data_IF_041861697450
#
_entry.id   IF_041861697450
#
_cell.length_a   1.000
_cell.length_b   1.000
_cell.length_c   1.000
_cell.angle_alpha   90.00
_cell.angle_beta   90.00
_cell.angle_gamma   90.00
#
_symmetry.space_group_name_H-M   'P 1'
#
loop_
_entity.id
_entity.type
_entity.pdbx_description
1 polymer ?
#
# COMPACT_ATOMS: atom_id res chain seq x y z
N UNK A 1 0.95 -18.89 -14.54
CA UNK A 1 2.13 -18.67 -13.59
C UNK A 1 2.08 -19.02 -12.54
N UNK A 2 2.98 -19.79 -11.27
CA UNK A 2 2.18 -20.05 -10.12
C UNK A 2 2.49 -18.84 -9.25
N UNK A 3 1.76 -18.44 -8.52
CA UNK A 3 1.24 -17.17 -7.53
C UNK A 3 2.53 -17.49 -6.52
N UNK A 4 3.21 -16.48 -6.21
CA UNK A 4 4.14 -16.73 -5.55
C UNK A 4 3.85 -16.30 -3.68
N UNK A 5 4.46 -17.32 -3.30
CA UNK A 5 3.65 -17.30 -1.33
C UNK A 5 5.11 -16.08 -0.73
N UNK A 6 3.74 -15.71 0.42
CA UNK A 6 4.72 -14.72 1.18
C UNK A 6 5.93 -14.22 1.73
N UNK A 7 6.11 -16.01 1.76
CA UNK A 7 7.80 -16.62 2.04
C UNK A 7 8.47 -16.27 1.49
N UNK A 8 8.49 -16.77 -0.40
CA UNK A 8 9.50 -16.49 -1.35
C UNK A 8 9.20 -14.91 -1.01
N UNK A 9 8.44 -13.92 -1.35
CA UNK A 9 8.78 -12.92 -1.52
C UNK A 9 9.37 -11.88 -0.68
N UNK A 10 9.57 -12.46 0.73
CA UNK A 10 9.73 -11.73 1.52
C UNK A 10 11.88 -12.54 2.13
N UNK A 11 11.60 -13.49 1.12
CA UNK A 11 13.12 -13.80 0.98
C UNK A 11 14.18 -13.17 -0.23
N UNK A 12 13.28 -13.06 -1.53
CA UNK A 12 13.75 -12.38 -2.93
C UNK A 12 14.00 -11.06 -2.43
N UNK A 13 13.33 -10.14 -1.29
CA UNK A 13 13.33 -8.93 -1.05
C UNK A 13 14.69 -8.77 -0.46
N UNK A 14 14.43 -9.81 0.72
CA UNK A 14 16.51 -9.37 1.73
C UNK A 14 17.00 -9.91 0.83
N UNK A 15 17.59 -10.85 0.00
CA UNK A 15 18.47 -10.78 -0.25
C UNK A 15 18.98 -9.87 -1.73
N UNK A 16 18.35 -8.79 -2.05
CA UNK A 16 18.55 -8.35 -2.92
C UNK A 16 18.52 -6.50 -2.66
N UNK A 17 17.98 -6.33 -0.80
CA UNK A 17 18.27 -5.45 -0.25
C UNK A 17 19.94 -6.03 0.80
N UNK A 18 20.37 -7.00 0.06
CA UNK A 18 21.69 -7.30 0.82
C UNK A 18 21.58 -7.94 2.19
N UNK A 19 20.40 -8.24 2.82
CA UNK A 19 20.26 -8.58 4.34
C UNK A 19 20.63 -10.17 4.38
N UNK A 20 20.76 -10.96 5.19
CA UNK A 20 21.48 -11.99 5.61
C UNK A 20 19.92 -12.64 6.27
N UNK A 21 19.82 -13.76 6.59
CA UNK A 21 18.54 -14.09 7.64
C UNK A 21 18.67 -13.24 8.59
N UNK A 22 19.36 -13.44 9.32
CA UNK A 22 20.14 -13.20 10.44
C UNK A 22 20.46 -12.02 11.10
N UNK A 23 21.06 -11.02 10.12
CA UNK A 23 20.46 -9.19 9.78
C UNK A 23 19.28 -9.18 9.73
N UNK A 24 18.38 -9.09 8.89
CA UNK A 24 17.54 -9.18 8.23
C UNK A 24 16.21 -9.01 10.36
N UNK A 25 16.19 -10.21 10.70
CA UNK A 25 15.85 -10.84 11.98
C UNK A 25 16.30 -9.45 12.90
N UNK A 26 17.85 -9.48 13.35
CA UNK A 26 18.09 -8.42 14.48
C UNK A 26 17.69 -7.08 13.92
N UNK A 27 17.76 -6.57 12.75
CA UNK A 27 17.20 -4.98 12.57
C UNK A 27 15.71 -5.43 12.88
N UNK A 28 14.67 -5.66 12.01
CA UNK A 28 13.87 -6.07 11.99
C UNK A 28 13.06 -6.55 13.95
N UNK A 29 14.04 -6.31 14.91
CA UNK A 29 13.68 -7.22 16.54
C UNK A 29 13.22 -8.43 15.87
N UNK A 30 12.78 -9.29 15.49
CA UNK A 30 12.28 -10.50 15.33
C UNK A 30 12.91 -11.57 15.70
N UNK A 31 12.95 -12.80 15.86
CA UNK A 31 13.60 -13.89 16.32
C UNK A 31 13.98 -14.39 14.84
N UNK A 32 15.64 -15.18 14.69
CA UNK A 32 15.92 -15.71 12.98
C UNK A 32 14.54 -16.98 12.66
N UNK A 33 14.47 -17.41 14.06
CA UNK A 33 13.41 -18.78 14.10
C UNK A 33 12.53 -18.41 13.41
N UNK A 34 11.44 -17.21 13.95
CA UNK A 34 10.14 -16.76 13.34
C UNK A 34 10.59 -16.25 11.80
N UNK A 35 11.38 -15.46 11.40
CA UNK A 35 12.33 -15.26 10.02
C UNK A 35 11.98 -16.49 9.33
N UNK A 36 12.69 -17.01 9.69
CA UNK A 36 12.78 -18.54 8.78
C UNK A 36 12.02 -19.59 8.88
N UNK A 37 10.72 -19.40 9.44
CA UNK A 37 9.48 -20.26 9.22
C UNK A 37 8.39 -19.18 8.21
N UNK A 38 8.32 -17.96 8.35
CA UNK A 38 7.71 -17.23 7.33
C UNK A 38 8.81 -17.55 5.98
N UNK A 39 10.01 -17.43 5.43
CA UNK A 39 10.95 -17.63 4.55
C UNK A 39 10.57 -19.12 4.10
N UNK A 40 10.62 -20.31 4.69
CA UNK A 40 10.60 -21.72 4.66
C UNK A 40 8.96 -21.91 4.17
N UNK A 41 7.97 -21.33 4.36
CA UNK A 41 6.77 -21.37 4.15
C UNK A 41 5.76 -21.85 5.70
N UNK A 42 6.50 -21.87 6.55
CA UNK A 42 6.36 -23.27 7.41
C UNK A 42 4.86 -22.12 8.00
N UNK A 43 5.26 -20.70 8.16
CA UNK A 43 4.13 -20.03 8.79
C UNK A 43 3.44 -19.24 7.05
N UNK A 44 2.90 -19.90 6.81
CA UNK A 44 1.72 -19.29 6.05
C UNK A 44 1.33 -17.49 5.76
N UNK A 45 0.64 -17.32 6.92
CA UNK A 45 0.15 -16.39 7.73
C UNK A 45 1.04 -15.86 8.78
N UNK A 46 2.31 -15.21 8.24
CA UNK A 46 2.81 -14.15 9.56
C UNK A 46 1.79 -13.28 10.34
N UNK A 47 2.42 -13.02 11.07
CA UNK A 47 1.92 -11.99 12.31
C UNK A 47 1.68 -10.46 11.42
N UNK A 48 0.91 -9.90 11.59
CA UNK A 48 0.86 -7.90 11.17
C UNK A 48 1.88 -7.34 11.70
N UNK A 49 2.22 -7.92 13.28
CA UNK A 49 3.11 -6.71 13.48
C UNK A 49 4.29 -7.41 13.10
N UNK A 50 4.80 -8.49 12.77
CA UNK A 50 6.45 -8.75 12.12
C UNK A 50 6.29 -8.75 10.91
N UNK A 51 5.32 -8.36 9.83
CA UNK A 51 5.37 -7.62 8.22
C UNK A 51 5.73 -6.66 8.15
N UNK A 52 5.17 -5.60 9.43
CA UNK A 52 5.13 -4.30 9.35
C UNK A 52 6.88 -3.89 9.61
N UNK A 53 7.53 -4.81 10.87
CA UNK A 53 8.56 -4.86 11.25
C UNK A 53 9.88 -5.20 10.00
N UNK A 54 9.48 -6.26 9.11
CA UNK A 54 10.13 -6.25 8.04
C UNK A 54 10.01 -5.41 7.16
N UNK A 55 9.26 -4.92 6.89
CA UNK A 55 8.78 -4.61 5.78
C UNK A 55 9.97 -2.86 5.95
N UNK A 56 10.13 -2.42 6.40
CA UNK A 56 10.59 -1.17 6.83
C UNK A 56 12.26 -1.40 6.32
N UNK A 57 12.94 -2.55 5.91
CA UNK A 57 14.10 -3.45 5.38
C UNK A 57 14.12 -3.41 4.45
N UNK A 58 12.82 -4.20 3.58
CA UNK A 58 13.87 -4.89 2.77
C UNK A 58 12.35 -4.18 1.01
N UNK A 59 12.36 -3.06 1.14
CA UNK A 59 11.49 -2.24 -0.03
C UNK A 59 10.30 -2.72 -0.60
N UNK A 60 9.41 -3.92 0.27
CA UNK A 60 8.14 -4.51 0.07
C UNK A 60 7.32 -3.86 0.62
N UNK A 61 5.87 -3.56 0.15
CA UNK A 61 5.06 -2.30 0.60
C UNK A 61 3.99 -3.65 1.85
N UNK A 62 3.67 -2.96 3.03
CA UNK A 62 3.30 -4.26 3.83
C UNK A 62 1.91 -4.30 3.69
N UNK A 63 1.09 -3.10 3.04
CA UNK A 63 -0.39 -3.51 2.78
C UNK A 63 -0.10 -4.75 1.23
N UNK A 64 1.33 -4.75 0.74
CA UNK A 64 1.09 -5.89 -0.29
C UNK A 64 1.20 -6.93 0.32
N UNK A 65 2.50 -7.35 1.20
CA UNK A 65 2.65 -8.23 2.31
C UNK A 65 1.49 -8.96 3.00
N UNK A 66 -0.01 -8.17 3.42
CA UNK A 66 -0.86 -8.49 3.97
C UNK A 66 -2.12 -8.60 3.15
N UNK A 67 -2.41 -8.32 2.05
CA UNK A 67 -2.94 -8.71 1.00
C UNK A 67 -2.44 -10.33 0.42
N UNK A 68 -1.30 -10.24 0.17
CA UNK A 68 -0.69 -11.97 0.08
C UNK A 68 -1.09 -12.93 1.01
N UNK A 69 -1.55 -12.57 2.33
CA UNK A 69 -1.59 -13.49 3.62
C UNK A 69 -3.16 -13.26 3.80
N UNK A 70 -3.65 -12.77 2.62
CA UNK A 70 -4.66 -12.50 2.45
C UNK A 70 -5.90 -11.64 4.17
N UNK A 71 -5.38 -11.25 4.82
CA UNK A 71 -5.69 -10.20 5.66
C UNK A 71 -5.42 -8.93 5.48
N UNK A 72 -5.49 -8.56 4.00
CA UNK A 72 -5.36 -7.02 3.59
C UNK A 72 -6.59 -6.76 3.15
N UNK A 73 -7.17 -5.70 3.51
CA UNK A 73 -8.04 -5.39 1.88
C UNK A 73 -7.81 -5.71 0.81
N UNK A 74 -8.69 -6.39 0.11
CA UNK A 74 -8.15 -6.46 -1.45
C UNK A 74 -8.51 -4.99 -2.15
N UNK A 75 -6.66 -5.10 -2.62
CA UNK A 75 -6.49 -4.32 -3.31
C UNK A 75 -6.79 -3.37 -4.20
N UNK A 76 -7.64 -4.67 -4.68
CA UNK A 76 -9.19 -4.45 -6.41
C UNK A 76 -10.41 -4.33 -5.38
N UNK A 77 -10.25 -4.52 -3.88
CA UNK A 77 -12.24 -4.28 -3.84
C UNK A 77 -12.05 -3.32 -2.83
N UNK A 78 -11.79 -2.13 -3.75
CA UNK A 78 -12.59 -0.29 -2.88
C UNK A 78 -13.69 -1.24 -2.02
N UNK A 79 -13.95 -0.65 -1.04
CA UNK A 79 -14.66 -0.59 -0.26
C UNK A 79 -16.28 -0.57 -0.92
N UNK A 80 -17.17 -1.82 -0.61
CA UNK A 80 -18.58 -1.74 -1.83
C UNK A 80 -19.11 -0.86 -1.33
N UNK A 81 -19.10 -0.54 -0.48
CA UNK A 81 -20.10 1.12 -0.03
C UNK A 81 -19.33 2.13 -1.36
N UNK A 82 -18.49 2.01 -1.39
CA UNK A 82 -17.07 2.87 -2.69
C UNK A 82 -17.58 2.93 -3.69
N UNK A 83 -17.77 1.51 -4.11
CA UNK A 83 -18.05 0.86 -5.45
C UNK A 83 -19.80 1.31 -5.95
N UNK A 84 -20.64 0.94 -4.76
CA UNK A 84 -21.59 1.59 -5.02
C UNK A 84 -22.11 2.87 -4.94
N UNK A 85 -21.43 3.59 -4.21
CA UNK A 85 -21.58 5.04 -4.20
C UNK A 85 -21.02 5.74 -6.11
N UNK A 86 -20.33 5.35 -6.29
CA UNK A 86 -19.61 5.69 -7.47
C UNK A 86 -20.15 4.83 -8.80
N UNK A 87 -21.01 3.85 -8.90
CA UNK A 87 -21.69 2.81 -9.65
C UNK A 87 -23.04 3.69 -9.60
N UNK A 88 -23.66 4.69 -8.94
CA UNK A 88 -24.60 5.42 -9.29
C UNK A 88 -24.70 7.03 -9.73
N UNK A 89 -23.43 7.04 -10.35
CA UNK A 89 -23.35 8.43 -10.96
C UNK A 89 -23.43 8.22 -12.21
N UNK A 90 -23.94 9.46 -12.80
CA UNK A 90 -23.95 9.86 -14.29
C UNK A 90 -22.45 10.25 -14.73
N UNK A 91 -21.94 10.40 -15.96
CA UNK A 91 -21.28 10.61 -16.73
C UNK A 91 -20.38 12.22 -16.26
N UNK A 92 -21.48 13.03 -16.03
CA UNK A 92 -20.80 14.55 -15.56
C UNK A 92 -20.73 14.04 -13.84
N UNK A 93 -21.42 13.62 -12.75
CA UNK A 93 -20.77 13.60 -12.30
C UNK A 93 -19.59 12.50 -11.67
N UNK A 94 -19.77 11.21 -12.34
CA UNK A 94 -17.97 10.83 -12.47
C UNK A 94 -16.38 11.54 -13.44
N UNK A 95 -17.30 12.62 -14.21
CA UNK A 95 -16.49 13.33 -14.42
C UNK A 95 -15.70 14.59 -13.19
N UNK A 96 -16.73 14.96 -12.23
CA UNK A 96 -16.23 15.90 -11.50
C UNK A 96 -15.52 15.30 -10.26
N UNK A 97 -15.99 13.90 -10.02
CA UNK A 97 -15.48 12.74 -8.85
C UNK A 97 -14.42 13.02 -9.27
N UNK A 98 -13.45 12.19 -10.19
CA UNK A 98 -12.27 12.14 -10.94
C UNK A 98 -11.24 12.96 -10.51
N UNK A 99 -11.68 14.46 -10.83
CA UNK A 99 -11.38 15.84 -10.57
C UNK A 99 -10.56 15.99 -9.34
N UNK A 100 -11.65 15.71 -8.40
CA UNK A 100 -11.87 15.77 -6.80
C UNK A 100 -10.62 14.84 -6.72
N UNK A 101 -11.10 13.65 -6.92
CA UNK A 101 -10.06 12.24 -6.17
C UNK A 101 -8.42 12.65 -7.24
N UNK A 102 -8.32 13.42 -8.36
CA UNK A 102 -6.85 13.56 -8.44
C UNK A 102 -6.53 15.17 -7.96
N UNK A 103 -7.42 15.66 -7.36
CA UNK A 103 -6.71 17.21 -6.63
C UNK A 103 -6.40 16.33 -5.22
N UNK A 104 -7.17 15.72 -5.14
CA UNK A 104 -6.62 14.88 -3.39
C UNK A 104 -5.28 14.22 -3.31
N UNK A 105 -5.01 13.57 -4.53
CA UNK A 105 -3.86 12.53 -4.70
C UNK A 105 -2.66 13.82 -4.97
N UNK A 106 -2.63 14.75 -5.56
CA UNK A 106 -1.65 15.59 -5.79
C UNK A 106 -1.56 16.65 -4.07
N UNK A 107 -2.45 17.12 -3.79
CA UNK A 107 -2.59 17.64 -1.84
C UNK A 107 -1.55 16.70 -1.37
N UNK A 108 -2.10 15.78 -1.30
CA UNK A 108 -1.40 14.46 -0.54
C UNK A 108 0.25 14.19 -0.63
N UNK A 109 0.27 14.19 -1.97
CA UNK A 109 1.96 14.30 -2.57
C UNK A 109 2.39 15.38 -1.80
N UNK A 110 2.23 16.52 -1.84
CA UNK A 110 2.58 17.27 -1.45
C UNK A 110 3.12 17.72 -0.11
N UNK A 111 2.16 17.04 0.67
CA UNK A 111 2.06 16.57 2.03
C UNK A 111 3.15 15.47 2.20
N UNK A 112 3.57 14.81 1.44
CA UNK A 112 4.21 13.46 1.99
C UNK A 112 6.03 13.88 1.27
N UNK A 113 6.17 14.99 0.16
CA UNK A 113 7.47 15.91 0.16
C UNK A 113 7.48 16.56 1.19
N UNK A 114 6.53 17.33 1.76
CA UNK A 114 7.11 18.25 3.08
C UNK A 114 7.58 17.38 3.96
N UNK A 115 6.95 16.22 4.49
CA UNK A 115 7.30 15.37 5.29
C UNK A 115 8.70 15.07 5.16
N UNK A 116 9.00 14.62 3.79
CA UNK A 116 10.07 14.04 3.55
C UNK A 116 11.58 15.35 3.60
N UNK A 117 11.11 16.31 3.61
CA UNK A 117 11.89 17.51 3.38
C UNK A 117 12.01 17.99 5.15
N UNK A 118 11.21 17.89 6.03
CA UNK A 118 11.58 17.77 7.45
C UNK A 118 12.36 17.14 8.03
N UNK A 119 12.14 15.86 7.52
CA UNK A 119 12.85 14.76 7.75
C UNK A 119 14.83 14.24 7.70
N UNK A 120 14.83 15.66 6.64
CA UNK A 120 16.06 15.71 6.47
C UNK A 120 17.02 17.11 6.89
N UNK A 121 15.71 17.91 8.05
CA UNK A 121 16.78 18.63 9.09
C UNK A 121 17.59 17.92 9.94
N UNK A 122 18.70 18.77 9.99
CA UNK A 122 20.01 17.64 11.12
C UNK A 122 19.24 17.69 12.58
N UNK A 123 18.10 18.61 13.12
CA UNK A 123 18.29 18.78 14.80
C UNK A 123 16.57 18.19 14.71
N UNK A 124 16.00 16.88 14.41
CA UNK A 124 14.85 16.71 14.09
C UNK A 124 15.04 15.47 15.65
N UNK A 125 13.73 16.09 16.18
CA UNK A 125 13.69 15.38 17.58
C UNK A 125 13.16 13.89 17.08
N UNK A 126 13.66 12.95 17.92
CA UNK A 126 12.83 10.81 17.56
C UNK A 126 11.61 10.84 17.57
N UNK A 127 10.70 11.46 18.81
CA UNK A 127 9.30 12.08 18.44
C UNK A 127 8.88 12.22 17.16
N UNK A 128 9.24 13.58 16.80
CA UNK A 128 9.02 13.98 15.65
C UNK A 128 9.44 13.76 13.92
N UNK A 129 10.48 12.60 14.03
CA UNK A 129 10.42 11.92 13.49
C UNK A 129 9.45 10.80 12.85
N UNK A 130 9.35 10.30 13.80
CA UNK A 130 8.10 8.90 14.18
C UNK A 130 6.83 9.09 13.55
N UNK A 131 6.57 10.59 14.15
CA UNK A 131 5.50 11.13 13.78
C UNK A 131 5.78 11.39 12.19
N UNK A 132 6.79 12.04 11.30
CA UNK A 132 6.62 12.13 9.82
C UNK A 132 6.58 10.92 9.69
N UNK A 133 7.25 9.69 9.43
CA UNK A 133 7.22 8.32 9.08
C UNK A 133 6.03 8.12 8.99
N UNK A 134 4.80 8.16 10.25
CA UNK A 134 3.39 7.39 10.43
C UNK A 134 2.92 8.40 9.36
N UNK A 135 2.90 9.88 9.22
CA UNK A 135 2.52 10.51 8.37
C UNK A 135 2.06 9.87 6.99
N UNK A 136 3.66 9.93 6.78
CA UNK A 136 4.32 9.31 5.09
C UNK A 136 3.76 8.01 4.95
N UNK A 137 3.70 7.03 5.70
CA UNK A 137 3.01 5.55 5.24
C UNK A 137 1.34 5.93 5.37
N UNK A 138 0.77 6.49 6.48
CA UNK A 138 -1.03 6.92 6.37
C UNK A 138 -1.19 7.60 4.66
N UNK A 139 -0.34 8.86 4.51
CA UNK A 139 -0.69 9.46 3.31
C UNK A 139 -0.21 8.48 1.90
N UNK A 140 0.78 7.93 2.13
CA UNK A 140 0.76 7.11 0.50
C UNK A 140 0.19 6.03 0.76
N UNK A 141 -0.67 5.30 2.02
CA UNK A 141 -1.26 4.57 1.86
C UNK A 141 -3.09 5.35 1.15
N UNK A 142 -3.59 6.06 1.83
CA UNK A 142 -4.33 7.37 0.89
C UNK A 142 -4.01 7.63 -0.41
N UNK A 143 -3.18 7.63 -0.83
CA UNK A 143 -2.85 7.95 -2.39
C UNK A 143 -3.10 6.84 -2.72
N UNK A 144 -2.80 5.50 -2.78
CA UNK A 144 -2.58 4.22 -3.66
C UNK A 144 -4.48 4.00 -3.51
N UNK A 145 -4.76 4.10 -2.26
CA UNK A 145 -6.45 4.16 -2.08
C UNK A 145 -7.38 5.09 -3.51
N UNK A 146 -6.96 6.15 -3.20
CA UNK A 146 -7.61 7.23 -4.23
C UNK A 146 -7.13 6.81 -5.79
N UNK A 147 -6.13 6.41 -5.97
CA UNK A 147 -6.06 5.86 -7.51
C UNK A 147 -6.44 4.70 -7.79
N UNK A 148 -7.00 3.78 -7.11
CA UNK A 148 -8.02 2.43 -7.17
C UNK A 148 -9.19 3.06 -7.77
N UNK A 149 -9.73 4.02 -6.85
CA UNK A 149 -11.05 4.77 -7.55
C UNK A 149 -10.79 5.68 -8.66
N UNK A 150 -9.70 6.13 -8.86
CA UNK A 150 -10.15 6.75 -10.53
C UNK A 150 -9.66 5.71 -11.06
N UNK A 151 -9.15 4.54 -11.22
CA UNK A 151 -9.43 3.49 -12.21
C UNK A 151 -10.74 3.08 -11.84
N UNK A 152 -11.70 2.81 -10.65
CA UNK A 152 -12.74 2.58 -11.27
C UNK A 152 -13.79 3.72 -11.88
N UNK A 153 -13.66 4.93 -11.76
CA UNK A 153 -14.59 6.32 -12.21
C UNK A 153 -14.51 5.53 -13.84
N UNK A 154 -13.19 6.06 -14.30
CA UNK A 154 -12.57 5.50 -15.53
C UNK A 154 -13.56 4.41 -16.09
N UNK A 155 -13.59 2.80 -15.12
CA UNK A 155 -14.12 2.04 -16.17
C UNK A 155 -15.34 2.13 -16.18
N UNK A 156 -16.14 2.82 -15.06
CA UNK A 156 -17.35 3.41 -15.48
C UNK A 156 -18.20 4.54 -16.45
N UNK A 157 -17.23 5.30 -16.56
CA UNK A 157 -17.17 6.20 -17.63
C UNK A 157 -17.28 5.31 -18.79
N UNK A 158 -16.69 4.49 -18.81
CA UNK A 158 -16.53 3.31 -20.67
C UNK A 158 -17.70 2.91 -20.68
N UNK A 159 -18.04 2.33 -19.54
CA UNK A 159 -19.48 1.37 -19.61
C UNK A 159 -20.90 2.53 -19.24
N UNK A 160 -20.70 3.41 -19.18
CA UNK A 160 -22.01 5.17 -19.41
C UNK A 160 -21.80 5.29 -20.91
N UNK A 161 -20.50 5.71 -21.54
CA UNK A 161 -20.40 6.00 -22.73
C UNK A 161 -21.23 5.25 -23.81
N UNK A 162 -20.92 3.66 -23.71
CA UNK A 162 -21.34 2.57 -24.50
C UNK A 162 -22.79 2.34 -24.22
N UNK A 163 -23.30 3.03 -23.27
CA UNK A 163 -24.35 2.95 -23.13
C UNK A 163 -25.17 3.57 -24.26
N UNK A 164 -24.60 4.92 -23.84
CA UNK A 164 -25.34 6.04 -24.33
C UNK A 164 -25.07 5.64 -26.25
N UNK A 165 -24.10 5.30 -26.51
CA UNK A 165 -23.87 5.03 -28.09
C UNK A 165 -24.95 3.91 -28.30
N UNK A 166 -25.49 3.28 -27.64
CA UNK A 166 -26.67 1.78 -28.24
C UNK A 166 -27.84 2.68 -28.26
N UNK A 167 -28.40 3.80 -27.86
CA UNK A 167 -29.51 4.62 -27.62
C UNK A 167 -29.87 5.15 -29.29
#
# INVERSE_FOLDING_TARGET
MQEKKIGEIIAEAREKAGYSQRQLAKEANISNAELSKIESGEREIPNPKTLRKISKYINVNYNEMMYKIGLGMEVSSLNPFIKAYYEKMNLDELNEAEINVLGSIENSRKLVDSCKENLKKKNILENEKELLLHTIEDTEYQINTSREIVILIQSLKVKERNKNAKK
#
